data_IF_991539038829
#
_entry.id   IF_991539038829
#
_cell.length_a   1.000
_cell.length_b   1.000
_cell.length_c   1.000
_cell.angle_alpha   90.00
_cell.angle_beta   90.00
_cell.angle_gamma   90.00
#
_symmetry.space_group_name_H-M   'P 1'
#
loop_
_entity.id
_entity.type
_entity.pdbx_description
1 polymer ?
#
# COMPACT_ATOMS: atom_id res chain seq x y z
N UNK A 1 -76.97 58.46 -9.14
CA UNK A 1 -75.72 57.88 -9.02
C UNK A 1 -75.75 56.47 -8.88
N UNK A 2 -74.92 56.00 -10.04
CA UNK A 2 -74.48 54.89 -10.23
C UNK A 2 -73.68 54.05 -8.93
N UNK A 3 -73.59 52.88 -8.55
CA UNK A 3 -72.62 52.46 -7.50
C UNK A 3 -71.34 51.95 -8.82
N UNK A 4 -69.95 52.45 -8.84
CA UNK A 4 -69.41 51.65 -8.86
C UNK A 4 -68.77 50.36 -8.41
N UNK A 5 -68.42 49.65 -8.57
CA UNK A 5 -67.68 48.56 -7.90
C UNK A 5 -66.12 48.38 -8.58
N UNK A 6 -65.56 48.95 -7.60
CA UNK A 6 -63.73 48.14 -8.36
C UNK A 6 -63.85 46.77 -8.07
N UNK A 7 -63.16 45.99 -9.06
CA UNK A 7 -62.84 44.56 -8.89
C UNK A 7 -61.48 44.82 -9.36
N UNK A 8 -60.95 44.56 -8.13
CA UNK A 8 -59.23 43.88 -7.90
C UNK A 8 -58.76 42.99 -8.05
N UNK A 9 -57.58 42.43 -8.44
CA UNK A 9 -57.34 41.06 -7.87
C UNK A 9 -56.80 41.13 -6.80
N UNK A 10 -56.61 40.07 -5.71
CA UNK A 10 -55.68 40.12 -4.41
C UNK A 10 -55.43 38.86 -4.65
N UNK A 11 -53.69 38.77 -4.90
CA UNK A 11 -53.05 37.57 -4.46
C UNK A 11 -52.75 37.18 -3.38
N UNK A 12 -53.47 38.01 -2.16
CA UNK A 12 -53.73 37.51 -0.46
C UNK A 12 -54.77 36.66 -0.38
N UNK A 13 -54.52 35.32 0.09
CA UNK A 13 -55.52 34.97 0.56
C UNK A 13 -55.63 34.57 1.79
N UNK A 14 -57.03 35.30 2.39
CA UNK A 14 -57.37 36.34 3.62
C UNK A 14 -57.49 34.87 4.52
N UNK A 15 -57.62 33.37 4.50
CA UNK A 15 -57.77 32.22 5.82
C UNK A 15 -55.99 32.18 5.80
N UNK A 16 -54.78 32.61 5.17
CA UNK A 16 -53.69 32.02 5.45
C UNK A 16 -53.26 30.84 5.36
N UNK A 17 -54.20 29.62 5.49
CA UNK A 17 -53.85 28.60 6.11
C UNK A 17 -53.22 27.61 5.19
N UNK A 18 -52.36 27.50 4.07
CA UNK A 18 -51.63 27.25 3.41
C UNK A 18 -50.17 27.93 3.95
N UNK A 19 -50.03 29.13 3.83
CA UNK A 19 -49.11 29.88 4.36
C UNK A 19 -48.40 29.54 6.04
N UNK A 20 -49.46 29.44 6.97
CA UNK A 20 -49.53 28.44 8.41
C UNK A 20 -49.38 27.24 8.50
N UNK A 21 -49.35 26.10 7.57
CA UNK A 21 -49.15 25.10 7.31
C UNK A 21 -47.75 24.94 6.66
N UNK A 22 -46.66 25.26 6.30
CA UNK A 22 -45.51 25.49 6.22
C UNK A 22 -45.27 24.26 5.45
N UNK A 23 -45.76 23.83 4.39
CA UNK A 23 -45.68 22.24 3.83
C UNK A 23 -44.30 22.57 2.86
N UNK A 24 -43.51 21.57 2.73
CA UNK A 24 -42.59 21.69 2.07
C UNK A 24 -43.16 21.27 0.33
N UNK A 25 -42.79 22.21 -0.20
CA UNK A 25 -43.61 21.91 -2.06
C UNK A 25 -42.36 20.96 -2.23
N UNK A 26 -41.41 21.14 -2.61
CA UNK A 26 -40.27 20.07 -3.42
C UNK A 26 -39.19 19.66 -2.03
N UNK A 27 -39.30 18.52 -1.69
CA UNK A 27 -38.32 17.85 -1.04
C UNK A 27 -37.07 17.59 -1.19
N UNK A 28 -36.71 17.04 -2.74
CA UNK A 28 -35.84 17.10 -3.22
C UNK A 28 -35.00 18.25 -3.65
N UNK A 29 -35.92 19.89 -4.28
CA UNK A 29 -35.36 20.64 -4.24
C UNK A 29 -34.56 21.49 -2.89
N UNK A 30 -35.25 21.01 -1.91
CA UNK A 30 -34.63 21.74 -0.40
C UNK A 30 -33.58 20.71 -0.50
N UNK A 31 -32.98 19.46 -0.05
CA UNK A 31 -32.12 18.55 0.19
C UNK A 31 -30.97 19.45 -1.33
N UNK A 32 -31.35 19.30 -2.05
CA UNK A 32 -29.89 19.46 -3.50
C UNK A 32 -29.36 20.50 -2.92
N UNK A 33 -30.45 22.03 -2.26
CA UNK A 33 -29.82 23.27 -2.21
C UNK A 33 -29.50 23.37 -0.63
N UNK A 34 -29.04 21.89 0.33
CA UNK A 34 -28.39 21.72 1.30
C UNK A 34 -27.26 21.33 0.93
N UNK A 35 -27.27 20.46 0.17
CA UNK A 35 -26.25 19.98 -0.95
C UNK A 35 -25.32 21.27 -1.17
N UNK A 36 -25.62 22.14 -1.94
CA UNK A 36 -25.26 22.80 -2.57
C UNK A 36 -24.34 24.13 -1.86
N UNK A 37 -25.21 24.16 -0.64
CA UNK A 37 -24.17 24.66 0.91
C UNK A 37 -24.12 24.83 1.23
N UNK A 38 -23.61 23.03 1.17
CA UNK A 38 -22.32 22.28 1.93
C UNK A 38 -22.87 21.99 3.24
N UNK A 39 -24.00 21.97 3.82
CA UNK A 39 -24.85 21.99 4.53
C UNK A 39 -24.78 19.91 5.21
N UNK A 40 -24.68 18.99 3.83
CA UNK A 40 -24.40 17.69 4.48
C UNK A 40 -22.86 17.42 3.96
N UNK A 41 -21.86 18.75 3.46
CA UNK A 41 -20.40 18.40 4.76
C UNK A 41 -20.05 19.10 5.90
N UNK A 42 -20.42 18.12 6.65
CA UNK A 42 -19.93 17.72 8.00
C UNK A 42 -18.87 18.44 8.26
N UNK A 43 -18.50 19.93 9.10
CA UNK A 43 -17.59 20.43 9.46
C UNK A 43 -17.72 19.92 10.63
N UNK A 44 -16.79 19.06 11.50
CA UNK A 44 -16.42 19.11 12.63
C UNK A 44 -16.12 19.79 13.97
N UNK A 45 -16.91 21.31 13.70
CA UNK A 45 -17.57 22.20 14.40
C UNK A 45 -17.15 22.38 15.70
N UNK A 46 -17.66 21.24 16.35
CA UNK A 46 -17.71 21.21 17.78
C UNK A 46 -16.07 20.66 18.15
N UNK A 47 -15.65 22.25 18.72
CA UNK A 47 -14.21 21.43 19.64
C UNK A 47 -14.47 21.04 21.39
N UNK A 48 -13.88 20.00 21.61
CA UNK A 48 -14.21 19.79 22.79
C UNK A 48 -13.85 21.12 23.96
N UNK A 49 -14.34 20.93 24.96
CA UNK A 49 -14.33 22.46 26.15
C UNK A 49 -12.77 21.63 26.47
N UNK A 50 -13.06 20.71 26.87
CA UNK A 50 -11.68 19.68 27.79
C UNK A 50 -11.61 18.05 27.35
N UNK A 51 -10.70 17.57 27.23
CA UNK A 51 -11.18 15.63 27.27
C UNK A 51 -9.69 15.82 28.42
N UNK A 52 -9.80 14.79 29.24
CA UNK A 52 -8.50 13.95 30.07
C UNK A 52 -8.72 12.86 29.61
N UNK A 53 -7.99 12.66 29.17
CA UNK A 53 -7.23 11.00 28.43
C UNK A 53 -6.24 10.44 29.16
N UNK A 54 -6.64 9.21 29.83
CA UNK A 54 -5.52 8.18 30.08
C UNK A 54 -5.34 7.30 29.00
N UNK A 55 -4.11 7.15 27.94
CA UNK A 55 -3.84 6.30 27.12
C UNK A 55 -2.62 5.14 27.67
N UNK A 56 -2.96 4.12 27.11
CA UNK A 56 -1.59 3.19 27.29
C UNK A 56 -1.17 2.76 25.56
N UNK A 57 0.07 2.52 25.55
CA UNK A 57 0.03 1.68 23.60
C UNK A 57 0.96 1.23 23.89
N UNK A 58 0.55 -0.23 23.37
CA UNK A 58 1.05 -1.28 22.82
C UNK A 58 1.60 -1.96 21.55
N UNK A 59 2.28 -2.15 21.54
CA UNK A 59 2.99 -2.06 19.82
C UNK A 59 2.81 -3.60 19.38
N UNK A 60 2.37 -3.26 18.15
CA UNK A 60 2.37 -4.59 17.35
C UNK A 60 3.48 -5.23 17.05
N UNK A 61 3.49 -6.28 17.40
CA UNK A 61 4.16 -7.20 17.50
C UNK A 61 4.63 -8.82 16.67
N UNK A 62 3.48 -8.66 15.84
CA UNK A 62 3.06 -10.27 15.24
C UNK A 62 2.30 -10.16 13.75
N UNK A 63 2.44 -10.50 12.71
CA UNK A 63 1.32 -10.56 11.74
C UNK A 63 0.99 -12.21 11.35
N UNK A 64 -0.55 -12.13 11.64
CA UNK A 64 -0.74 -13.69 11.62
C UNK A 64 -1.63 -13.09 10.05
N UNK A 65 -1.43 -14.46 8.88
CA UNK A 65 -1.78 -14.91 7.60
C UNK A 65 -3.05 -15.43 7.19
N UNK A 66 -4.24 -14.83 7.59
CA UNK A 66 -5.61 -16.12 8.24
C UNK A 66 -6.32 -16.63 6.90
N UNK A 67 -5.36 -16.18 6.10
CA UNK A 67 -6.50 -16.85 4.29
C UNK A 67 -5.56 -17.96 4.04
N UNK A 68 -4.37 -18.21 4.40
CA UNK A 68 -3.16 -19.31 3.92
C UNK A 68 -3.91 -20.78 4.73
N UNK A 69 -4.30 -21.62 3.65
CA UNK A 69 -4.31 -23.24 4.27
C UNK A 69 -3.85 -23.68 5.50
N UNK A 70 -2.16 -22.92 6.51
CA UNK A 70 -2.06 -23.29 7.17
C UNK A 70 -1.73 -21.99 7.55
N UNK A 71 -2.92 -21.08 8.88
CA UNK A 71 -2.64 -20.02 9.01
C UNK A 71 -1.00 -19.87 9.40
N UNK A 72 -0.09 -18.31 9.56
CA UNK A 72 1.16 -18.55 9.37
C UNK A 72 1.30 -17.04 10.36
N UNK A 73 2.60 -17.14 11.90
CA UNK A 73 2.49 -16.02 12.45
C UNK A 73 3.99 -15.57 11.91
N UNK A 74 3.83 -14.36 11.61
CA UNK A 74 5.59 -13.74 11.56
C UNK A 74 5.85 -12.67 12.57
N UNK A 75 6.82 -12.46 13.19
CA UNK A 75 7.33 -11.88 14.21
C UNK A 75 7.22 -10.50 13.50
N UNK A 76 6.60 -9.30 13.84
CA UNK A 76 7.30 -7.47 13.47
C UNK A 76 7.61 -6.94 14.73
N UNK A 77 8.86 -6.25 14.30
CA UNK A 77 9.63 -5.10 15.14
C UNK A 77 9.65 -3.82 14.33
N UNK A 78 8.32 -3.37 15.71
CA UNK A 78 8.15 -1.75 15.75
C UNK A 78 9.12 -0.79 14.78
N UNK A 79 8.86 -0.42 14.27
CA UNK A 79 9.71 0.98 13.67
C UNK A 79 10.89 0.19 12.61
N UNK A 80 10.31 -0.61 11.99
CA UNK A 80 11.34 -1.73 10.75
C UNK A 80 11.26 -0.99 9.32
N UNK A 81 9.63 -0.59 9.28
CA UNK A 81 9.30 -0.32 8.61
C UNK A 81 7.41 -0.17 8.42
N UNK A 82 6.61 0.06 7.52
CA UNK A 82 5.27 -0.22 7.31
C UNK A 82 4.75 -1.88 7.34
N UNK A 83 3.92 -1.74 8.30
CA UNK A 83 3.10 -2.88 8.50
C UNK A 83 2.18 -3.75 6.92
N UNK A 84 1.79 -2.17 6.10
CA UNK A 84 1.48 -3.02 5.01
C UNK A 84 2.10 -3.96 3.58
N UNK A 85 3.25 -3.14 3.56
CA UNK A 85 4.02 -4.64 2.66
C UNK A 85 4.19 -6.05 3.28
N UNK A 86 3.94 -6.39 4.68
CA UNK A 86 4.27 -7.24 4.97
C UNK A 86 2.81 -8.07 5.23
N UNK A 87 1.71 -7.65 5.07
CA UNK A 87 0.03 -7.95 5.00
C UNK A 87 -0.16 -8.16 3.59
N UNK A 88 0.23 -7.04 2.67
CA UNK A 88 0.28 -7.47 1.40
C UNK A 88 1.01 -8.06 0.35
N UNK A 89 2.21 -8.17 0.75
CA UNK A 89 3.12 -9.22 0.66
C UNK A 89 2.78 -10.50 -0.37
N UNK A 90 2.57 -10.87 -1.56
CA UNK A 90 2.05 -11.90 -2.41
C UNK A 90 2.89 -12.88 -2.81
N UNK A 91 2.68 -13.80 -2.91
CA UNK A 91 4.00 -14.82 -2.89
C UNK A 91 3.98 -14.59 -4.87
N UNK A 92 4.71 -13.78 -4.95
CA UNK A 92 5.36 -13.51 -6.16
C UNK A 92 6.87 -14.06 -5.91
N UNK A 93 7.06 -15.13 -6.97
CA UNK A 93 7.73 -15.81 -7.46
C UNK A 93 8.65 -13.95 -8.14
N UNK A 94 9.58 -13.20 -8.61
CA UNK A 94 9.94 -12.49 -8.84
C UNK A 94 9.66 -12.54 -10.21
N UNK A 95 8.78 -12.42 -10.72
CA UNK A 95 7.78 -12.10 -12.48
C UNK A 95 7.37 -10.61 -11.83
N UNK A 96 8.26 -10.00 -11.65
CA UNK A 96 8.78 -9.05 -12.37
C UNK A 96 8.74 -8.84 -14.00
N UNK A 97 7.87 -8.17 -14.48
CA UNK A 97 7.56 -8.38 -16.16
C UNK A 97 8.99 -7.69 -16.68
N UNK A 98 9.09 -8.61 -17.69
CA UNK A 98 10.15 -8.04 -18.67
C UNK A 98 10.81 -6.64 -18.65
N UNK A 99 9.70 -6.00 -18.78
CA UNK A 99 9.79 -4.44 -18.17
C UNK A 99 10.50 -3.97 -16.37
N UNK A 100 9.70 -4.52 -15.54
CA UNK A 100 10.43 -3.92 -14.18
C UNK A 100 11.48 -4.45 -14.27
N UNK A 101 12.19 -5.77 -14.53
CA UNK A 101 13.58 -6.30 -14.63
C UNK A 101 14.74 -5.31 -15.35
N UNK A 102 13.87 -4.81 -16.64
CA UNK A 102 14.53 -3.70 -17.18
C UNK A 102 14.96 -2.41 -16.80
N UNK A 103 13.80 -2.09 -15.93
CA UNK A 103 13.80 -0.72 -15.11
C UNK A 103 14.75 -0.97 -13.98
N UNK A 104 14.86 -2.17 -13.22
CA UNK A 104 15.45 -2.44 -12.49
C UNK A 104 17.52 -2.16 -12.73
N UNK A 105 17.85 -3.04 -13.99
CA UNK A 105 18.70 -2.63 -14.30
C UNK A 105 19.63 -1.22 -14.58
N UNK A 106 18.52 -0.92 -15.50
CA UNK A 106 18.82 0.69 -15.64
C UNK A 106 18.89 1.85 -14.53
N UNK A 107 17.96 1.36 -13.67
CA UNK A 107 18.25 1.98 -11.92
C UNK A 107 19.67 2.11 -11.57
N UNK A 108 20.38 0.35 -11.21
CA UNK A 108 21.42 0.28 -11.21
C UNK A 108 22.49 1.08 -12.16
N UNK A 109 22.28 1.15 -13.70
CA UNK A 109 23.30 1.88 -14.15
C UNK A 109 23.41 3.67 -13.92
N UNK A 110 22.08 3.93 -13.83
CA UNK A 110 22.12 5.17 -13.22
C UNK A 110 23.05 6.02 -11.76
N UNK A 111 23.09 4.71 -11.26
CA UNK A 111 23.57 4.91 -9.78
C UNK A 111 25.23 4.52 -9.92
N UNK A 112 25.58 3.99 -10.68
CA UNK A 112 27.24 3.48 -11.21
C UNK A 112 27.01 4.59 -12.16
N UNK A 113 26.32 5.14 -13.21
CA UNK A 113 26.92 6.23 -13.70
C UNK A 113 27.12 7.42 -12.85
N UNK A 114 26.12 8.24 -11.76
CA UNK A 114 26.45 8.95 -10.45
C UNK A 114 27.94 9.30 -9.99
N UNK A 115 28.28 7.67 -10.05
CA UNK A 115 30.01 8.03 -9.31
C UNK A 115 30.83 7.45 -10.30
N UNK A 116 30.25 8.33 -11.93
CA UNK A 116 31.08 7.91 -12.80
C UNK A 116 31.59 6.99 -13.23
N UNK A 117 31.21 5.66 -13.40
CA UNK A 117 31.56 4.34 -13.76
C UNK A 117 30.57 4.13 -15.07
N UNK A 118 31.08 3.37 -15.81
CA UNK A 118 30.13 2.61 -16.78
C UNK A 118 30.48 1.43 -17.11
N UNK A 119 29.85 0.31 -16.29
CA UNK A 119 30.02 -0.81 -16.40
C UNK A 119 28.51 -1.82 -17.30
N UNK A 120 27.87 -0.70 -17.97
CA UNK A 120 27.08 -1.53 -18.65
C UNK A 120 26.81 -2.63 -20.07
N UNK A 121 28.59 -2.64 -20.62
CA UNK A 121 28.89 -3.96 -21.17
C UNK A 121 29.50 -4.97 -20.18
N UNK A 122 30.02 -4.50 -19.17
CA UNK A 122 30.55 -5.51 -17.99
C UNK A 122 29.17 -6.52 -17.31
N UNK A 123 28.41 -5.73 -16.99
CA UNK A 123 26.97 -5.99 -16.25
C UNK A 123 26.24 -7.06 -17.66
N UNK A 124 26.05 -6.54 -18.84
CA UNK A 124 25.31 -7.58 -19.82
C UNK A 124 26.35 -8.37 -20.19
N UNK A 125 27.62 -8.63 -19.67
CA UNK A 125 28.40 -9.73 -20.07
C UNK A 125 28.08 -11.02 -18.75
N UNK A 126 27.83 -10.33 -17.93
CA UNK A 126 27.79 -11.40 -16.91
C UNK A 126 26.53 -11.43 -16.77
N UNK A 127 25.47 -11.10 -16.79
CA UNK A 127 24.08 -11.24 -16.66
C UNK A 127 22.84 -11.10 -17.60
N UNK A 128 23.30 -11.82 -18.65
CA UNK A 128 22.44 -11.71 -19.66
C UNK A 128 20.89 -11.93 -19.84
N UNK A 129 20.48 -11.08 -20.72
CA UNK A 129 18.95 -11.19 -20.57
C UNK A 129 18.06 -12.13 -21.46
N UNK A 130 17.05 -13.07 -20.89
CA UNK A 130 16.98 -14.06 -21.61
C UNK A 130 16.21 -14.17 -22.68
N UNK A 131 16.03 -15.19 -23.52
CA UNK A 131 15.95 -14.57 -25.12
C UNK A 131 14.24 -14.22 -25.17
N UNK A 132 13.66 -15.41 -24.42
CA UNK A 132 12.22 -15.08 -24.11
C UNK A 132 11.47 -13.78 -23.80
N UNK A 133 12.14 -12.79 -23.08
CA UNK A 133 11.90 -11.51 -22.51
C UNK A 133 11.85 -10.60 -24.13
N UNK A 134 12.19 -10.42 -24.58
CA UNK A 134 12.02 -9.95 -26.00
C UNK A 134 10.62 -10.31 -27.30
N UNK A 135 9.94 -11.64 -26.54
CA UNK A 135 8.73 -11.67 -27.24
C UNK A 135 7.38 -11.35 -26.35
N UNK A 136 6.90 -10.61 -26.61
CA UNK A 136 5.67 -10.10 -26.00
C UNK A 136 4.38 -11.21 -27.16
N UNK A 137 3.02 -10.95 -26.72
CA UNK A 137 2.20 -10.96 -27.48
C UNK A 137 2.30 -10.37 -28.92
N UNK A 138 1.73 -11.09 -29.93
CA UNK A 138 1.54 -10.34 -31.39
C UNK A 138 0.84 -8.90 -31.58
N UNK A 139 -0.21 -8.78 -30.26
CA UNK A 139 -0.60 -7.50 -30.49
C UNK A 139 -0.04 -6.20 -29.81
N UNK A 140 0.84 -6.71 -29.13
CA UNK A 140 1.45 -5.88 -28.36
C UNK A 140 2.66 -4.76 -29.05
N UNK A 141 2.37 -4.15 -29.89
CA UNK A 141 3.75 -3.44 -30.85
C UNK A 141 4.93 -2.20 -30.04
N UNK A 142 3.68 -1.67 -29.29
CA UNK A 142 4.44 -0.55 -28.69
C UNK A 142 5.25 -1.16 -27.58
N UNK A 143 5.08 -2.08 -26.82
CA UNK A 143 5.50 -2.79 -25.49
C UNK A 143 6.40 -3.94 -26.37
N UNK A 144 6.45 -4.35 -27.28
CA UNK A 144 8.01 -4.62 -28.29
C UNK A 144 8.84 -3.54 -28.80
N UNK A 145 9.00 -2.14 -29.14
CA UNK A 145 9.38 -1.43 -29.50
C UNK A 145 10.39 -0.94 -28.03
N UNK A 146 9.32 -0.70 -27.23
CA UNK A 146 10.19 -0.22 -25.67
C UNK A 146 10.85 -1.36 -25.11
N UNK A 147 10.35 -2.38 -24.99
CA UNK A 147 11.50 -3.55 -24.30
C UNK A 147 12.78 -4.00 -25.19
N UNK A 148 12.45 -3.69 -26.58
CA UNK A 148 13.61 -3.26 -27.23
C UNK A 148 14.73 -1.97 -27.35
N UNK A 149 14.09 -1.27 -26.74
CA UNK A 149 15.04 -0.07 -26.63
C UNK A 149 15.55 -0.29 -25.21
N UNK A 150 15.10 -0.29 -24.54
CA UNK A 150 15.02 -0.89 -22.75
C UNK A 150 16.72 -1.66 -22.98
N UNK A 151 16.18 -2.87 -23.99
CA UNK A 151 17.66 -3.89 -23.95
C UNK A 151 18.55 -3.65 -24.62
N UNK A 152 18.72 -2.33 -25.30
CA UNK A 152 20.07 -1.97 -25.75
C UNK A 152 21.11 -1.80 -24.46
N UNK A 153 20.44 -1.60 -23.07
CA UNK A 153 21.30 -1.14 -22.23
C UNK A 153 21.50 -2.05 -20.94
N UNK A 154 19.90 -2.90 -20.72
CA UNK A 154 19.23 -3.58 -19.28
C UNK A 154 20.30 -4.64 -19.70
N UNK A 155 20.75 -5.38 -18.62
CA UNK A 155 20.63 -6.63 -18.19
C UNK A 155 19.85 -7.48 -17.50
N UNK A 156 20.03 -8.35 -17.02
CA UNK A 156 19.15 -9.52 -15.80
C UNK A 156 19.56 -9.12 -14.36
N UNK A 157 18.48 -8.31 -13.84
CA UNK A 157 19.03 -8.27 -12.73
C UNK A 157 18.71 -9.23 -11.69
N UNK A 158 18.49 -10.47 -12.02
CA UNK A 158 17.67 -11.62 -11.03
C UNK A 158 18.71 -12.29 -9.91
N UNK A 159 19.82 -12.69 -10.59
CA UNK A 159 20.87 -13.16 -9.86
C UNK A 159 21.36 -12.31 -9.17
N UNK A 160 22.03 -11.37 -9.59
CA UNK A 160 22.56 -10.16 -9.02
C UNK A 160 21.56 -9.72 -7.42
N UNK A 161 20.92 -9.55 -7.89
CA UNK A 161 19.53 -8.80 -6.66
C UNK A 161 19.40 -10.61 -5.65
N UNK A 162 19.28 -11.36 -6.08
CA UNK A 162 19.21 -12.89 -5.13
C UNK A 162 20.84 -12.99 -4.40
N UNK A 163 22.19 -12.49 -5.36
CA UNK A 163 23.48 -12.90 -4.57
C UNK A 163 23.05 -11.50 -3.26
N UNK A 164 22.83 -10.67 -3.77
CA UNK A 164 23.13 -9.18 -3.20
C UNK A 164 22.12 -9.14 -1.57
N UNK A 165 21.24 -9.92 -2.32
CA UNK A 165 20.23 -10.01 -0.65
C UNK A 165 20.49 -11.15 0.69
N UNK A 166 21.57 -11.95 -0.45
CA UNK A 166 21.64 -13.16 0.78
C UNK A 166 22.41 -12.57 1.83
N UNK A 167 22.17 -13.65 3.16
CA UNK A 167 22.83 -13.27 4.37
C UNK A 167 24.21 -13.19 4.20
N UNK A 168 24.82 -14.52 3.40
CA UNK A 168 26.57 -14.29 3.34
C UNK A 168 27.08 -13.61 1.89
N UNK A 169 26.29 -12.35 1.76
CA UNK A 169 26.58 -11.55 0.64
C UNK A 169 27.54 -10.57 0.92
N UNK A 170 28.70 -11.16 0.20
CA UNK A 170 30.04 -10.91 -0.12
C UNK A 170 30.42 -9.93 -1.35
N UNK A 171 30.53 -8.11 -1.17
CA UNK A 171 30.87 -7.87 -2.16
C UNK A 171 32.39 -7.89 -3.04
N UNK A 172 32.91 -8.58 -2.43
CA UNK A 172 34.24 -8.99 -2.84
C UNK A 172 34.35 -10.31 -4.24
N UNK A 173 33.20 -10.38 -4.07
CA UNK A 173 32.94 -11.56 -5.17
C UNK A 173 32.20 -11.26 -6.29
N UNK A 174 32.09 -10.06 -6.23
CA UNK A 174 30.68 -9.51 -7.59
C UNK A 174 32.24 -9.45 -8.62
N UNK A 175 31.65 -10.41 -10.24
CA UNK A 175 32.47 -10.04 -10.89
C UNK A 175 33.05 -9.01 -11.82
N UNK A 176 31.80 -8.38 -11.78
CA UNK A 176 32.15 -7.50 -12.65
C UNK A 176 33.00 -5.71 -11.88
N UNK A 177 32.88 -6.46 -10.36
CA UNK A 177 33.24 -5.14 -9.80
C UNK A 177 35.07 -5.60 -9.81
N UNK A 178 35.39 -6.06 -10.57
CA UNK A 178 36.99 -6.17 -11.08
C UNK A 178 37.12 -5.39 -11.42
N UNK A 179 36.63 -4.92 -12.60
CA UNK A 179 36.80 -4.05 -13.47
C UNK A 179 36.68 -2.03 -13.08
N UNK A 180 36.36 -1.92 -11.82
CA UNK A 180 36.23 -0.97 -11.31
C UNK A 180 37.78 -0.48 -10.40
N UNK A 181 37.96 0.71 -10.75
CA UNK A 181 39.06 1.23 -9.66
C UNK A 181 39.41 1.14 -8.64
N UNK A 182 40.52 0.68 -7.84
CA UNK A 182 40.35 0.31 -6.48
C UNK A 182 39.62 1.26 -5.32
N UNK A 183 39.78 2.71 -6.11
CA UNK A 183 39.54 4.14 -5.27
C UNK A 183 38.16 4.33 -5.37
N UNK A 184 37.33 3.34 -6.20
CA UNK A 184 35.48 3.69 -6.51
C UNK A 184 35.38 2.36 -6.20
N UNK A 185 35.82 1.49 -5.29
CA UNK A 185 35.42 0.20 -5.40
C UNK A 185 34.32 0.22 -4.43
N UNK A 186 34.75 1.02 -2.46
CA UNK A 186 33.74 0.88 -1.49
C UNK A 186 32.33 1.86 -2.73
N UNK A 187 32.55 3.14 -3.24
CA UNK A 187 30.95 3.61 -3.61
C UNK A 187 30.32 2.93 -4.62
N UNK A 188 31.38 1.96 -5.58
CA UNK A 188 30.43 0.90 -5.93
C UNK A 188 29.60 -0.45 -5.81
N UNK A 189 30.46 -1.02 -4.27
CA UNK A 189 29.77 -1.67 -4.06
C UNK A 189 28.36 -1.10 -2.82
N UNK A 190 28.58 0.08 -2.53
CA UNK A 190 27.87 0.90 -1.77
C UNK A 190 26.25 1.07 -2.65
N UNK A 191 26.92 1.33 -3.65
CA UNK A 191 25.93 1.55 -5.01
C UNK A 191 24.89 0.15 -5.45
N UNK A 192 25.63 -0.82 -5.33
CA UNK A 192 25.08 -1.83 -5.85
C UNK A 192 24.32 -2.42 -4.24
N UNK A 193 24.62 -2.02 -3.28
CA UNK A 193 23.82 -2.34 -2.24
C UNK A 193 22.71 -1.96 -1.88
N UNK A 194 22.46 -0.38 -2.15
CA UNK A 194 21.57 0.86 -1.71
C UNK A 194 20.65 0.09 -2.96
N UNK A 195 21.20 -0.36 -4.33
CA UNK A 195 19.84 -0.14 -5.32
C UNK A 195 19.28 -1.86 -4.70
N UNK A 196 19.59 -2.92 -4.23
CA UNK A 196 19.46 -4.28 -4.36
C UNK A 196 18.32 -3.85 -3.05
N UNK A 197 18.77 -3.10 -1.95
CA UNK A 197 17.80 -2.93 -0.61
C UNK A 197 16.32 -1.84 -1.05
N UNK A 198 16.83 -1.25 -2.47
CA UNK A 198 15.74 -0.05 -2.96
C UNK A 198 14.69 -1.32 -3.63
N UNK A 199 15.46 -2.38 -4.51
CA UNK A 199 14.77 -2.90 -5.21
C UNK A 199 13.96 -4.17 -4.38
N UNK A 200 14.74 -4.73 -3.45
CA UNK A 200 13.87 -5.65 -2.59
C UNK A 200 12.30 -5.31 -1.69
N UNK A 201 12.18 -3.64 -1.55
CA UNK A 201 11.35 -2.93 -1.25
C UNK A 201 9.98 -3.04 -2.49
N UNK A 202 10.82 -2.79 -3.77
CA UNK A 202 9.44 -3.39 -4.81
C UNK A 202 9.51 -4.45 -5.26
N UNK A 203 10.12 -5.35 -5.21
CA UNK A 203 10.17 -7.32 -4.78
C UNK A 203 10.07 -7.54 -3.67
N UNK A 204 9.26 -6.71 -2.27
CA UNK A 204 8.86 -7.39 -1.24
C UNK A 204 7.14 -8.44 -1.39
N UNK A 205 8.47 -9.72 -2.40
CA UNK A 205 7.07 -10.22 -2.43
C UNK A 205 7.61 -11.58 -1.51
N UNK A 206 6.25 -12.12 -0.97
CA UNK A 206 6.72 -13.19 -0.16
C UNK A 206 7.60 -14.67 -0.90
N UNK A 207 7.62 -15.34 0.00
CA UNK A 207 8.39 -16.96 -0.83
C UNK A 207 7.65 -17.49 -1.36
N UNK A 208 8.09 -17.92 -2.58
CA UNK A 208 6.96 -19.07 -3.24
C UNK A 208 6.38 -19.75 -1.90
N UNK A 209 5.28 -20.02 -2.05
CA UNK A 209 4.58 -20.84 -1.09
C UNK A 209 4.05 -20.50 0.04
N UNK A 210 4.53 -19.22 0.01
CA UNK A 210 4.38 -18.26 1.22
C UNK A 210 2.90 -18.14 1.71
N UNK A 211 2.19 -18.24 2.99
CA UNK A 211 1.14 -18.37 3.56
C UNK A 211 0.63 -16.91 2.75
N UNK A 212 -0.46 -16.74 2.05
CA UNK A 212 -1.05 -15.49 1.15
C UNK A 212 -2.19 -14.93 2.68
N UNK A 213 -2.22 -13.20 2.40
CA UNK A 213 -3.22 -12.41 3.35
C UNK A 213 -4.22 -12.40 1.46
N UNK A 214 -4.18 -12.83 0.54
CA UNK A 214 -5.13 -11.97 -0.47
C UNK A 214 -6.10 -13.05 -0.70
N UNK A 215 -7.30 -12.79 -0.80
CA UNK A 215 -8.53 -13.70 -1.14
C UNK A 215 -9.02 -12.95 -2.60
N UNK A 216 -8.28 -13.70 -3.56
CA UNK A 216 -8.20 -13.51 -5.16
C UNK A 216 -10.10 -13.18 -5.45
N UNK A 217 -11.01 -14.16 -4.85
CA UNK A 217 -12.15 -13.81 -5.28
C UNK A 217 -13.49 -12.83 -4.47
N UNK A 218 -12.50 -11.97 -3.58
CA UNK A 218 -13.37 -10.80 -2.93
C UNK A 218 -12.59 -9.56 -3.34
N UNK A 219 -11.16 -9.79 -4.01
CA UNK A 219 -10.29 -8.72 -3.97
C UNK A 219 -9.40 -7.81 -2.71
N UNK A 220 -9.50 -8.52 -1.75
CA UNK A 220 -9.45 -7.71 -0.32
C UNK A 220 -8.29 -9.14 0.19
N UNK A 221 -7.65 -8.30 1.25
CA UNK A 221 -6.80 -9.00 1.96
C UNK A 221 -7.38 -9.37 3.47
N UNK A 222 -6.81 -10.69 4.15
CA UNK A 222 -7.59 -11.08 5.57
C UNK A 222 -6.16 -11.56 6.24
N UNK A 223 -6.68 -10.96 7.63
CA UNK A 223 -4.72 -10.82 8.53
C UNK A 223 -5.50 -10.75 9.66
N UNK A 224 -4.62 -10.97 10.80
CA UNK A 224 -4.41 -10.37 12.40
C UNK A 224 -3.18 -10.02 12.79
N UNK A 225 -3.33 -9.01 13.66
CA UNK A 225 -2.08 -8.67 14.10
C UNK A 225 -2.10 -8.80 15.80
N UNK A 226 -1.47 -8.72 15.71
CA UNK A 226 -0.69 -9.69 17.75
C UNK A 226 -0.14 -8.10 18.31
N UNK A 227 -0.69 -8.01 19.48
CA UNK A 227 -0.18 -6.81 20.21
C UNK A 227 0.10 -7.36 21.84
N UNK A 228 1.38 -6.99 21.71
CA UNK A 228 1.89 -7.93 23.05
C UNK A 228 3.22 -8.71 22.80
N UNK A 229 3.86 -9.37 24.05
CA UNK A 229 4.85 -10.30 23.97
C UNK A 229 4.69 -11.37 22.89
N UNK A 230 5.27 -11.73 21.98
CA UNK A 230 5.44 -13.22 21.23
C UNK A 230 6.07 -14.06 22.14
N UNK A 231 6.20 -14.21 23.27
CA UNK A 231 6.81 -15.27 24.19
C UNK A 231 5.57 -15.94 25.19
N UNK A 232 4.78 -14.69 25.16
CA UNK A 232 3.33 -15.24 25.90
C UNK A 232 1.87 -15.29 24.99
N UNK A 233 1.69 -16.10 24.43
CA UNK A 233 0.47 -16.10 23.50
C UNK A 233 -0.76 -15.93 23.94
N UNK A 234 -0.99 -16.34 25.27
CA UNK A 234 -2.60 -16.40 25.83
C UNK A 234 -2.56 -14.89 26.69
N UNK A 235 -2.14 -14.05 26.90
CA UNK A 235 -1.56 -12.57 27.23
C UNK A 235 -1.76 -11.65 25.89
N UNK A 236 -1.92 -11.81 24.59
CA UNK A 236 -1.59 -11.20 23.59
C UNK A 236 -3.06 -10.85 23.22
N UNK A 237 -3.47 -9.50 22.69
CA UNK A 237 -4.70 -8.91 22.18
C UNK A 237 -4.48 -8.95 20.65
N UNK A 238 -5.17 -10.02 20.33
CA UNK A 238 -5.73 -9.74 18.49
C UNK A 238 -6.42 -8.71 17.94
N UNK A 239 -5.95 -8.55 16.91
CA UNK A 239 -7.01 -7.58 16.24
C UNK A 239 -6.89 -8.03 14.50
N UNK A 240 -8.30 -8.36 14.48
CA UNK A 240 -8.66 -9.29 13.06
C UNK A 240 -8.98 -8.16 11.99
N UNK A 241 -8.07 -8.44 11.04
CA UNK A 241 -8.63 -7.63 10.03
C UNK A 241 -9.40 -8.35 9.02
N UNK A 242 -10.88 -8.52 8.63
CA UNK A 242 -11.63 -9.36 8.04
C UNK A 242 -11.88 -8.67 6.84
N UNK A 243 -11.50 -7.45 6.12
CA UNK A 243 -11.14 -7.10 4.81
C UNK A 243 -10.95 -5.79 4.52
N UNK A 244 -9.53 -5.77 4.24
CA UNK A 244 -8.66 -4.90 4.07
C UNK A 244 -8.48 -4.75 2.71
N UNK A 245 -9.08 -3.67 1.65
CA UNK A 245 -8.85 -3.30 0.41
C UNK A 245 -7.65 -2.98 -0.65
N UNK A 246 -6.72 -3.18 0.42
CA UNK A 246 -5.46 -2.47 0.45
C UNK A 246 -5.02 -1.12 0.39
N UNK A 247 -3.50 -0.79 0.46
CA UNK A 247 -3.23 0.84 1.01
C UNK A 247 -3.06 0.90 2.41
N UNK A 248 -3.38 2.41 2.62
CA UNK A 248 -2.51 2.54 3.72
C UNK A 248 -3.53 1.89 5.06
N UNK A 249 -2.92 0.83 5.92
CA UNK A 249 -3.84 0.24 7.07
C UNK A 249 -4.01 1.41 8.24
N UNK A 250 -5.02 1.51 8.80
CA UNK A 250 -5.61 2.48 9.92
C UNK A 250 -6.61 1.94 10.64
N UNK A 251 -7.30 2.67 11.58
CA UNK A 251 -7.79 2.25 12.35
C UNK A 251 -9.22 1.08 12.13
N UNK A 252 -10.07 2.08 10.67
CA UNK A 252 -11.47 0.98 10.40
C UNK A 252 -11.35 -0.31 9.94
N UNK A 253 -10.82 -1.16 9.32
CA UNK A 253 -10.67 -2.15 8.88
C UNK A 253 -10.19 -3.60 10.04
N UNK A 254 -9.70 -2.34 11.25
CA UNK A 254 -9.30 -3.46 12.09
C UNK A 254 -10.33 -3.41 13.39
N UNK A 255 -10.88 -4.97 13.80
CA UNK A 255 -11.68 -4.77 15.05
C UNK A 255 -11.28 -6.56 15.91
N UNK A 256 -11.55 -6.42 17.37
CA UNK A 256 -10.91 -7.35 18.38
C UNK A 256 -11.43 -8.50 17.63
N UNK A 257 -10.29 -9.70 17.31
CA UNK A 257 -10.51 -10.88 17.23
C UNK A 257 -10.20 -12.01 18.44
N UNK A 258 -10.62 -12.68 18.35
CA UNK A 258 -10.81 -14.01 18.77
C UNK A 258 -9.49 -14.21 19.81
N UNK A 259 -9.24 -13.64 20.73
CA UNK A 259 -8.21 -13.83 22.00
C UNK A 259 -7.64 -15.05 22.03
N UNK A 260 -6.54 -15.41 22.08
CA UNK A 260 -6.16 -16.83 22.46
C UNK A 260 -6.94 -17.02 23.99
N UNK A 261 -7.57 -17.87 24.34
CA UNK A 261 -8.26 -18.06 25.61
C UNK A 261 -7.28 -17.87 27.20
N UNK A 262 -7.62 -16.30 27.51
CA UNK A 262 -6.85 -15.31 28.40
C UNK A 262 -7.79 -14.49 29.08
N UNK A 263 -8.32 -14.86 30.12
CA UNK A 263 -9.35 -14.25 30.47
C UNK A 263 -8.95 -13.05 31.38
N UNK A 264 -8.39 -12.09 30.57
CA UNK A 264 -8.65 -10.49 31.65
C UNK A 264 -9.67 -10.11 31.02
N UNK A 265 -10.96 -9.70 32.19
CA UNK A 265 -11.01 -8.67 32.10
C UNK A 265 -10.62 -7.44 32.50
N UNK A 266 -10.81 -6.56 31.87
CA UNK A 266 -10.08 -5.08 31.85
C UNK A 266 -10.98 -4.91 33.17
N UNK A 267 -10.32 -4.54 34.52
CA UNK A 267 -11.53 -4.04 35.39
C UNK A 267 -11.00 -2.67 35.47
N UNK A 268 -11.67 -1.93 35.78
CA UNK A 268 -11.82 -0.65 35.50
C UNK A 268 -11.31 -0.08 37.40
N UNK A 269 -10.74 0.62 37.29
CA UNK A 269 -10.37 1.27 38.56
C UNK A 269 -10.38 3.26 38.21
#
# INVERSE_FOLDING_TARGET
MRPSIRIEASTVDPELTEGLAARVADPLWYLARQWQVGEFKGEDAASPVAVDVAIDIYPITQVRRDNAKEPSTTAFTPGTGPIEPMVEAEPAALCLTPWDHMQASLRLLQRLAAIGLDLTENLKKEYELPPGWLRSDADDRLGQIRLRLLARRAFDPRELLAHVLDEDYDPGKLPFLRAVPRGKRADSEAAVWNWARTEAVFAATAPDGAPTTWRSRRQEYVFALGIGSSEEPEAQIVLAAPEHTGGRLDWEPVRPGPTAKGNRRIQNR
#
